data_IF_783907355192
#
_entry.id   IF_783907355192
#
_cell.length_a   1.000
_cell.length_b   1.000
_cell.length_c   1.000
_cell.angle_alpha   90.00
_cell.angle_beta   90.00
_cell.angle_gamma   90.00
#
_symmetry.space_group_name_H-M   'P 1'
#
loop_
_entity.id
_entity.type
_entity.pdbx_description
1 polymer ?
#
# COMPACT_ATOMS: atom_id res chain seq x y z
N UNK A 1 -28.21 12.60 4.46
CA UNK A 1 -26.78 12.25 4.64
C UNK A 1 -25.84 11.97 5.68
N UNK A 2 -25.46 10.38 5.93
CA UNK A 2 -24.60 9.95 7.11
C UNK A 2 -23.38 10.46 6.42
N UNK A 3 -22.77 11.13 8.04
CA UNK A 3 -21.00 11.37 7.20
C UNK A 3 -20.33 10.49 6.90
N UNK A 4 -19.82 9.92 6.28
CA UNK A 4 -18.69 9.15 5.91
C UNK A 4 -17.54 9.80 6.85
N UNK A 5 -17.68 10.24 7.55
CA UNK A 5 -16.38 10.93 8.39
C UNK A 5 -15.96 10.52 9.48
N UNK A 6 -16.37 9.18 10.09
CA UNK A 6 -16.26 8.78 11.51
C UNK A 6 -14.85 7.55 11.23
N UNK A 7 -14.52 7.08 10.27
CA UNK A 7 -13.59 6.15 10.11
C UNK A 7 -12.56 7.24 9.96
N UNK A 8 -11.28 7.61 10.77
CA UNK A 8 -9.90 7.91 10.29
C UNK A 8 -9.33 6.56 9.93
N UNK A 9 -9.26 6.42 8.73
CA UNK A 9 -9.06 5.06 8.06
C UNK A 9 -7.10 5.03 7.95
N UNK A 10 -6.90 4.11 9.07
CA UNK A 10 -5.44 4.19 9.61
C UNK A 10 -4.78 3.54 8.32
N UNK A 11 -4.03 4.66 7.91
CA UNK A 11 -2.95 4.53 6.48
C UNK A 11 -2.00 3.28 6.88
N UNK A 12 -1.46 3.39 7.63
CA UNK A 12 -0.82 2.24 8.64
C UNK A 12 -1.34 0.83 8.72
N UNK A 13 -2.66 0.85 8.29
CA UNK A 13 -3.19 -1.05 8.89
C UNK A 13 -2.23 -1.33 8.27
N UNK A 14 -2.02 -2.72 8.95
CA UNK A 14 -1.06 -3.91 8.37
C UNK A 14 -2.28 -5.25 8.17
N UNK A 15 -1.83 -6.05 6.75
CA UNK A 15 -2.89 -7.11 7.15
C UNK A 15 -2.14 -8.12 8.13
N UNK A 16 -3.60 -8.93 8.17
CA UNK A 16 -3.03 -10.22 9.26
C UNK A 16 -2.01 -11.17 8.51
N UNK A 17 -0.85 -11.70 8.92
CA UNK A 17 -0.39 -12.25 8.05
C UNK A 17 1.02 -12.07 7.12
N UNK A 18 0.80 -11.37 6.19
CA UNK A 18 1.85 -10.40 5.62
C UNK A 18 2.38 -9.21 5.38
N UNK A 19 1.61 -8.77 6.90
CA UNK A 19 1.77 -7.38 7.33
C UNK A 19 2.05 -6.32 6.41
N UNK A 20 1.59 -6.33 5.39
CA UNK A 20 1.34 -5.20 4.57
C UNK A 20 0.68 -3.99 4.31
N UNK A 21 0.90 -2.80 4.29
CA UNK A 21 0.41 -1.48 4.55
C UNK A 21 -0.36 -1.11 2.99
N UNK A 22 -1.51 -0.31 3.05
CA UNK A 22 -1.83 -0.07 1.95
C UNK A 22 -1.08 0.39 0.58
N UNK A 23 -0.01 1.09 1.16
CA UNK A 23 1.17 1.21 -0.10
C UNK A 23 2.46 0.11 -0.10
N UNK A 24 1.51 -0.97 0.34
CA UNK A 24 2.53 -2.21 -0.52
C UNK A 24 1.24 -2.83 -1.53
N UNK A 25 0.07 -2.34 -0.98
CA UNK A 25 -1.27 -3.01 -2.16
C UNK A 25 -0.88 -1.86 -3.14
N UNK A 26 -1.13 -0.14 -3.30
CA UNK A 26 -0.88 0.33 -4.16
C UNK A 26 0.61 0.28 -4.78
N UNK A 27 1.35 -0.25 -4.70
CA UNK A 27 2.41 -0.80 -5.68
C UNK A 27 2.42 -1.70 -6.23
N UNK A 28 1.82 -3.11 -5.77
CA UNK A 28 1.58 -4.29 -6.27
C UNK A 28 0.79 -4.41 -7.46
N UNK A 29 -0.02 -3.54 -7.40
CA UNK A 29 -1.02 -3.39 -8.53
C UNK A 29 -1.03 -2.08 -9.15
N UNK A 30 0.36 -1.19 -9.36
CA UNK A 30 0.01 -0.26 -10.29
C UNK A 30 -0.76 1.09 -10.03
N UNK A 31 -1.13 0.87 -8.75
CA UNK A 31 -1.94 2.01 -8.36
C UNK A 31 -1.74 3.48 -8.41
N UNK A 32 -1.11 3.96 -9.18
CA UNK A 32 -0.49 5.13 -9.27
C UNK A 32 -1.24 6.49 -8.58
N UNK A 33 -2.63 6.54 -8.57
CA UNK A 33 -3.23 7.44 -7.61
C UNK A 33 -3.24 7.20 -6.41
N UNK A 34 -3.62 5.75 -5.90
CA UNK A 34 -3.60 5.79 -4.58
C UNK A 34 -2.32 5.78 -3.92
N UNK A 35 -1.46 5.77 -4.04
CA UNK A 35 0.14 5.95 -4.17
C UNK A 35 0.26 7.52 -3.78
N UNK A 36 -0.28 8.43 -4.42
CA UNK A 36 -0.25 10.09 -4.25
C UNK A 36 -1.02 10.04 -3.44
N UNK A 37 -2.18 9.74 -3.13
CA UNK A 37 -3.44 9.60 -2.12
C UNK A 37 -2.57 9.37 -0.55
N UNK A 38 -2.01 7.74 -0.27
CA UNK A 38 -1.55 7.65 0.46
C UNK A 38 -0.07 8.62 1.12
N UNK A 39 0.82 8.88 0.11
CA UNK A 39 2.08 9.79 0.48
C UNK A 39 1.36 11.25 1.11
N UNK A 40 0.73 11.79 0.07
CA UNK A 40 0.30 13.48 0.44
C UNK A 40 -0.50 13.19 1.84
N UNK A 41 -1.06 11.58 2.30
CA UNK A 41 -1.79 11.58 3.84
C UNK A 41 -0.87 10.98 4.79
N UNK A 42 0.09 11.04 4.14
CA UNK A 42 1.63 11.13 5.34
C UNK A 42 1.99 9.58 5.36
N UNK A 43 1.76 8.82 4.53
CA UNK A 43 2.13 6.81 4.67
C UNK A 43 3.46 6.73 4.70
N UNK A 44 3.91 6.16 5.33
CA UNK A 44 5.40 5.66 5.17
C UNK A 44 5.97 4.60 4.43
N UNK A 45 6.75 4.61 3.35
CA UNK A 45 7.19 4.15 2.23
C UNK A 45 8.37 3.17 2.42
N UNK A 46 8.43 3.12 3.57
CA UNK A 46 9.66 2.42 3.56
C UNK A 46 9.18 1.15 4.48
N UNK A 47 7.94 0.89 5.03
CA UNK A 47 7.32 -0.18 5.79
C UNK A 47 8.43 -1.39 5.12
N UNK A 48 7.98 -2.32 6.03
CA UNK A 48 8.70 -3.95 5.71
C UNK A 48 7.50 -4.60 5.75
N UNK A 49 7.15 -5.38 4.75
CA UNK A 49 6.16 -6.57 5.12
C UNK A 49 6.49 -7.62 5.66
N UNK A 50 5.89 -8.90 5.85
CA UNK A 50 6.56 -9.86 6.77
C UNK A 50 7.84 -10.57 5.80
N UNK A 51 7.84 -10.58 4.72
CA UNK A 51 9.05 -10.97 3.93
C UNK A 51 10.27 -10.15 3.72
N UNK A 52 10.32 -8.53 4.64
CA UNK A 52 11.00 -7.84 4.78
C UNK A 52 11.01 -7.22 3.34
N UNK A 53 10.06 -6.97 2.68
CA UNK A 53 9.71 -6.07 1.24
C UNK A 53 9.30 -4.59 1.76
N UNK A 54 9.64 -3.97 1.05
CA UNK A 54 8.82 -2.50 0.71
C UNK A 54 7.76 -2.83 -0.66
N UNK A 55 7.04 -1.67 -0.82
CA UNK A 55 5.96 -1.84 -1.42
C UNK A 55 6.69 -1.82 -2.62
N UNK A 56 7.93 -0.86 -3.05
CA UNK A 56 8.54 -0.91 -4.34
C UNK A 56 9.24 -2.73 -5.02
N UNK A 57 9.98 -3.57 -3.93
CA UNK A 57 10.24 -4.49 -4.05
C UNK A 57 9.12 -5.80 -4.56
N UNK A 58 7.90 -4.92 -4.08
CA UNK A 58 6.21 -5.85 -4.37
C UNK A 58 5.91 -5.47 -6.02
N UNK A 59 5.80 -4.00 -5.94
CA UNK A 59 6.23 -3.59 -7.85
C UNK A 59 7.13 -4.10 -8.84
N UNK A 60 8.06 -4.21 -8.33
CA UNK A 60 9.45 -4.88 -8.78
C UNK A 60 9.20 -6.39 -9.25
N UNK A 61 8.14 -7.07 -8.68
CA UNK A 61 8.20 -8.53 -8.35
C UNK A 61 6.73 -8.58 -9.68
N UNK A 62 5.56 -7.63 -9.16
CA UNK A 62 4.30 -7.52 -9.87
C UNK A 62 4.82 -7.73 -11.37
N UNK A 63 5.35 -6.07 -11.58
CA UNK A 63 5.21 -5.67 -13.08
C UNK A 63 6.26 -7.05 -13.83
N UNK A 64 7.01 -7.73 -13.79
CA UNK A 64 7.58 -9.14 -13.86
C UNK A 64 6.38 -9.96 -14.57
N UNK A 65 4.95 -10.02 -13.56
CA UNK A 65 4.27 -11.21 -14.07
C UNK A 65 3.13 -10.42 -14.70
N UNK A 66 2.93 -8.89 -14.65
CA UNK A 66 1.97 -8.57 -15.94
C UNK A 66 2.53 -8.76 -17.43
N UNK A 67 3.66 -8.85 -18.09
CA UNK A 67 4.52 -8.20 -18.94
C UNK A 67 4.05 -9.88 -19.55
N UNK A 68 3.69 -11.07 -19.38
CA UNK A 68 4.17 -12.27 -19.46
C UNK A 68 2.74 -13.09 -19.74
#
# INVERSE_FOLDING_TARGET
>A
MASFLSLHPNIEARTNGEWQTPFHYAAKYDATTSLQCLRSNGADINVLDYKRRTALHLAALHGNYQDK
#
